data_IF_207518031928
#
_entry.id   IF_207518031928
#
_cell.length_a   1.000
_cell.length_b   1.000
_cell.length_c   1.000
_cell.angle_alpha   90.00
_cell.angle_beta   90.00
_cell.angle_gamma   90.00
#
_symmetry.space_group_name_H-M   'P 1'
#
loop_
_entity.id
_entity.type
_entity.pdbx_description
1 polymer ?
#
# COMPACT_ATOMS: atom_id res chain seq x y z
N UNK A 1 41.30 5.41 -7.56
CA UNK A 1 39.72 4.34 -6.92
C UNK A 1 39.58 3.93 -5.38
N UNK A 2 39.29 4.61 -4.53
CA UNK A 2 38.81 4.20 -3.55
C UNK A 2 38.02 2.91 -4.04
N UNK A 3 38.21 1.81 -2.97
CA UNK A 3 37.35 0.51 -3.27
C UNK A 3 36.49 0.91 -2.35
N UNK A 4 34.89 1.16 -2.99
CA UNK A 4 34.04 0.99 -2.44
C UNK A 4 33.60 -0.42 -1.35
N UNK A 5 32.80 -0.51 -0.23
CA UNK A 5 32.59 -1.72 0.13
C UNK A 5 31.02 -1.76 -0.76
N UNK A 6 30.69 -3.15 -1.01
CA UNK A 6 29.21 -3.43 -1.51
C UNK A 6 28.49 -4.41 -0.70
N UNK A 7 27.64 -3.97 0.17
CA UNK A 7 27.18 -4.66 1.38
C UNK A 7 25.34 -5.14 0.64
N UNK A 8 25.36 -5.43 -0.63
CA UNK A 8 23.88 -5.24 -1.74
C UNK A 8 23.42 -6.83 -0.65
N UNK A 9 24.49 -7.51 -0.62
CA UNK A 9 24.12 -9.34 -0.20
C UNK A 9 23.88 -9.43 1.52
N UNK A 10 24.27 -7.98 2.29
CA UNK A 10 24.35 -8.64 3.48
C UNK A 10 22.36 -8.00 4.16
N UNK A 11 22.69 -9.19 4.99
CA UNK A 11 21.20 -8.84 5.88
C UNK A 11 20.80 -7.78 6.28
N UNK A 12 19.88 -7.30 6.38
CA UNK A 12 19.10 -5.93 6.32
C UNK A 12 19.55 -5.49 7.76
N UNK A 13 20.18 -6.32 8.85
CA UNK A 13 20.89 -5.77 10.42
C UNK A 13 22.01 -5.22 9.83
N UNK A 14 22.86 -6.07 9.06
CA UNK A 14 24.26 -5.56 8.82
C UNK A 14 24.17 -4.27 8.41
N UNK A 15 23.14 -4.27 7.20
CA UNK A 15 23.28 -2.89 6.65
C UNK A 15 22.86 -1.87 7.50
N UNK A 16 21.45 -2.12 8.65
CA UNK A 16 21.26 -0.82 9.41
C UNK A 16 22.81 -0.80 10.49
N UNK A 17 23.30 -1.66 10.89
CA UNK A 17 24.86 -1.47 11.80
C UNK A 17 26.12 -0.37 10.95
N UNK A 18 25.79 -1.10 9.43
CA UNK A 18 26.93 -0.44 8.42
C UNK A 18 26.36 0.91 8.48
N UNK A 19 25.07 1.06 8.49
CA UNK A 19 24.97 2.63 8.22
C UNK A 19 25.18 3.40 9.36
N UNK A 20 25.03 2.88 10.49
CA UNK A 20 25.21 3.59 11.59
C UNK A 20 26.74 3.92 11.60
N UNK A 21 27.37 3.20 11.88
CA UNK A 21 28.87 3.06 11.90
C UNK A 21 29.92 4.37 10.39
N UNK A 22 29.21 4.23 9.20
CA UNK A 22 29.49 5.48 8.45
C UNK A 22 29.13 6.62 8.40
N UNK A 23 27.58 6.76 9.14
CA UNK A 23 27.18 8.13 9.22
C UNK A 23 28.04 8.65 10.64
N UNK A 24 28.47 7.81 11.30
CA UNK A 24 29.56 8.18 12.85
C UNK A 24 30.87 8.52 12.30
N UNK A 25 31.84 7.96 11.21
CA UNK A 25 32.85 7.85 10.86
C UNK A 25 32.97 8.78 9.97
N UNK A 26 31.73 9.29 9.11
CA UNK A 26 31.70 10.77 8.31
C UNK A 26 30.69 11.60 8.71
N UNK A 27 30.67 12.14 10.35
CA UNK A 27 30.16 13.33 11.13
C UNK A 27 30.52 14.50 10.66
N UNK A 28 31.74 14.69 10.79
CA UNK A 28 32.78 15.42 10.68
C UNK A 28 32.65 16.32 9.26
N UNK A 29 31.86 15.51 8.28
CA UNK A 29 31.56 16.44 7.02
C UNK A 29 30.04 15.95 6.21
N UNK A 30 29.54 16.01 7.65
CA UNK A 30 28.15 16.28 6.82
C UNK A 30 27.35 17.33 6.62
N UNK A 31 27.93 18.85 6.94
CA UNK A 31 28.00 19.74 6.12
C UNK A 31 28.57 20.35 4.63
N UNK A 32 29.30 19.04 4.03
CA UNK A 32 30.23 19.03 3.26
C UNK A 32 29.19 18.15 1.94
N UNK A 33 28.94 18.59 0.45
CA UNK A 33 28.85 17.95 -0.48
C UNK A 33 29.02 16.78 -0.74
N UNK A 34 30.19 16.56 -0.17
CA UNK A 34 31.04 14.89 -0.48
C UNK A 34 30.32 13.96 0.58
N UNK A 35 29.52 14.48 1.62
CA UNK A 35 28.72 13.53 2.54
C UNK A 35 27.80 12.56 2.16
N UNK A 36 27.42 13.38 1.19
CA UNK A 36 26.31 11.71 0.54
C UNK A 36 27.33 10.81 -0.70
N UNK A 37 28.16 11.25 -1.27
CA UNK A 37 29.20 9.94 -1.59
C UNK A 37 29.98 9.00 -0.88
N UNK A 38 29.56 9.54 0.70
CA UNK A 38 30.75 8.67 1.74
C UNK A 38 29.60 7.87 2.32
N UNK A 39 28.62 8.49 2.00
CA UNK A 39 27.23 6.84 2.28
C UNK A 39 26.62 6.81 1.47
N UNK A 40 26.68 7.11 0.74
CA UNK A 40 25.96 6.52 -0.45
C UNK A 40 25.66 4.51 -0.82
N UNK A 41 27.35 4.32 -0.71
CA UNK A 41 26.90 2.50 -0.59
C UNK A 41 26.55 1.79 0.79
N UNK A 42 26.15 2.52 1.85
CA UNK A 42 25.24 1.85 3.35
C UNK A 42 24.18 2.78 3.41
N UNK A 43 23.32 3.46 2.13
CA UNK A 43 22.19 3.99 2.51
C UNK A 43 20.73 2.50 2.64
N UNK A 44 21.38 1.34 2.23
CA UNK A 44 20.19 0.63 2.47
C UNK A 44 20.16 -0.04 3.79
N UNK A 45 20.77 0.88 4.73
CA UNK A 45 20.44 0.69 6.33
C UNK A 45 20.13 2.19 6.54
N UNK A 46 19.46 2.80 6.28
CA UNK A 46 19.47 4.09 6.27
C UNK A 46 18.11 4.04 6.85
N UNK A 47 18.01 4.74 8.33
CA UNK A 47 16.68 5.02 9.01
C UNK A 47 15.41 5.99 8.54
N UNK A 48 14.50 6.11 8.81
CA UNK A 48 13.57 7.40 8.20
C UNK A 48 14.14 8.28 8.26
N UNK A 49 14.80 8.67 9.42
CA UNK A 49 14.72 9.79 10.08
C UNK A 49 15.80 10.36 9.07
N UNK A 50 17.02 9.79 8.91
CA UNK A 50 18.11 10.38 8.14
C UNK A 50 17.34 10.72 6.81
N UNK A 51 17.25 9.76 6.19
CA UNK A 51 16.05 9.93 4.92
C UNK A 51 15.74 11.16 4.58
N UNK A 52 14.73 11.65 5.96
CA UNK A 52 14.05 13.10 5.74
C UNK A 52 15.08 14.37 6.21
N UNK A 53 16.26 14.19 6.54
CA UNK A 53 17.45 14.70 6.94
C UNK A 53 17.73 14.93 4.70
N UNK A 54 17.97 13.96 4.61
CA UNK A 54 18.64 14.00 3.38
C UNK A 54 17.87 14.84 1.78
N UNK A 55 16.91 14.38 2.22
CA UNK A 55 16.00 14.48 1.20
C UNK A 55 16.41 16.68 1.62
N UNK A 56 16.71 17.09 2.14
CA UNK A 56 16.78 18.65 2.08
C UNK A 56 18.06 19.28 1.57
N UNK A 57 18.74 18.07 0.98
CA UNK A 57 20.00 18.73 0.60
C UNK A 57 20.91 18.37 -0.69
N UNK A 58 19.60 18.00 -1.39
CA UNK A 58 19.36 18.33 -2.95
C UNK A 58 20.84 16.94 -3.42
N UNK A 59 20.74 15.84 -3.01
CA UNK A 59 21.55 14.72 -3.49
C UNK A 59 21.38 13.84 -4.28
N UNK A 60 20.12 14.15 -5.45
CA UNK A 60 20.06 14.09 -6.43
C UNK A 60 20.17 12.17 -6.33
N UNK A 61 19.50 11.25 -5.43
CA UNK A 61 19.75 9.86 -5.84
C UNK A 61 19.00 9.41 -6.06
N UNK A 62 19.82 8.49 -6.81
CA UNK A 62 19.57 7.39 -8.13
C UNK A 62 18.46 6.80 -7.73
N UNK A 63 17.82 6.38 -8.37
CA UNK A 63 16.17 5.73 -8.59
C UNK A 63 16.54 4.17 -8.15
N UNK A 64 17.75 3.60 -8.45
CA UNK A 64 18.66 2.61 -8.59
C UNK A 64 19.08 2.15 -7.27
N UNK A 65 19.39 2.93 -6.63
CA UNK A 65 19.51 3.56 -4.94
C UNK A 65 18.27 3.60 -3.95
N UNK A 66 17.41 4.35 -4.56
CA UNK A 66 15.77 4.16 -3.62
C UNK A 66 15.46 3.48 -3.42
N UNK A 67 15.02 2.50 -4.37
CA UNK A 67 14.58 1.14 -4.70
C UNK A 67 15.39 0.09 -3.51
N UNK A 68 16.74 0.04 -3.31
CA UNK A 68 17.79 -0.60 -2.47
C UNK A 68 16.97 -0.38 -1.10
N UNK A 69 16.57 0.78 -0.32
CA UNK A 69 16.76 1.43 0.46
C UNK A 69 15.63 0.33 1.72
N UNK A 70 15.84 0.33 2.98
CA UNK A 70 15.46 -0.63 3.40
C UNK A 70 14.01 -0.54 3.68
N UNK A 71 13.11 -1.38 3.17
CA UNK A 71 11.72 -1.06 3.26
C UNK A 71 10.73 -0.22 4.08
N UNK A 72 10.81 -0.83 5.33
CA UNK A 72 10.35 0.37 6.61
C UNK A 72 10.88 1.64 6.41
N UNK A 73 11.66 2.22 6.07
CA UNK A 73 12.10 3.09 5.79
C UNK A 73 11.35 4.06 5.00
N UNK A 74 11.41 3.72 3.62
CA UNK A 74 10.94 4.19 2.52
C UNK A 74 9.35 3.94 2.47
N UNK A 75 8.48 3.33 2.83
CA UNK A 75 7.23 3.47 3.32
C UNK A 75 6.70 4.63 3.93
N UNK A 76 7.70 5.21 4.87
CA UNK A 76 7.76 6.70 5.81
C UNK A 76 7.80 7.86 5.23
N UNK A 77 8.20 7.80 3.69
CA UNK A 77 8.42 8.93 3.11
C UNK A 77 7.06 9.59 2.49
N UNK A 78 7.24 11.10 2.66
CA UNK A 78 6.11 11.61 1.80
C UNK A 78 6.56 11.52 0.26
N UNK A 79 5.40 12.31 -0.97
CA UNK A 79 5.94 12.39 -2.09
C UNK A 79 7.11 13.69 -1.94
N UNK A 80 7.12 14.72 -1.31
CA UNK A 80 8.00 15.79 -1.45
C UNK A 80 9.15 15.44 -1.01
N UNK A 81 9.18 14.44 0.29
CA UNK A 81 10.35 13.56 0.91
C UNK A 81 10.96 13.16 -0.16
N UNK A 82 10.61 11.96 -1.30
CA UNK A 82 10.83 11.42 -2.14
C UNK A 82 11.31 12.24 -3.58
N UNK A 83 10.27 13.57 -3.61
CA UNK A 83 11.09 14.41 -4.64
C UNK A 83 12.31 15.47 -4.20
N UNK A 84 12.45 15.59 -3.10
CA UNK A 84 13.43 16.10 -2.63
C UNK A 84 15.53 14.46 -2.86
N UNK A 85 14.58 14.04 -2.16
CA UNK A 85 15.80 12.57 -2.53
C UNK A 85 16.20 12.69 -3.70
N UNK A 86 15.22 12.15 -5.06
CA UNK A 86 15.24 12.26 -5.82
C UNK A 86 15.61 13.22 -6.74
N UNK A 87 15.75 14.63 -6.75
CA UNK A 87 15.91 15.66 -7.42
C UNK A 87 15.84 15.36 -8.95
N UNK A 88 16.63 16.07 -9.56
CA UNK A 88 16.81 15.71 -11.21
C UNK A 88 16.48 14.33 -11.47
N UNK A 89 16.36 13.32 -10.77
CA UNK A 89 16.34 11.93 -11.20
C UNK A 89 14.51 11.40 -10.60
N UNK A 90 13.86 12.33 -10.32
CA UNK A 90 12.69 11.98 -9.71
C UNK A 90 12.01 11.80 -11.34
N UNK A 91 12.06 11.94 -12.45
CA UNK A 91 11.26 11.69 -13.76
C UNK A 91 11.24 9.87 -14.18
N UNK A 92 12.49 9.65 -14.05
CA UNK A 92 12.63 7.92 -13.49
C UNK A 92 11.90 7.17 -12.88
N UNK A 93 11.46 7.62 -11.47
CA UNK A 93 10.85 6.83 -10.82
C UNK A 93 9.53 6.60 -11.55
N UNK A 94 8.64 6.99 -12.66
CA UNK A 94 7.81 6.79 -13.20
C UNK A 94 7.87 5.10 -14.17
N UNK A 95 8.40 4.92 -14.38
CA UNK A 95 9.06 3.56 -14.85
C UNK A 95 9.20 2.90 -14.05
N UNK A 96 9.46 2.86 -12.83
CA UNK A 96 9.17 2.26 -11.42
C UNK A 96 8.13 1.57 -10.69
N UNK A 97 6.80 2.63 -11.10
CA UNK A 97 5.67 2.37 -10.04
C UNK A 97 4.97 1.01 -10.26
N UNK A 98 5.38 0.23 -11.06
CA UNK A 98 4.82 -0.92 -11.24
C UNK A 98 5.68 -2.39 -10.15
N UNK A 99 6.66 -1.79 -10.08
CA UNK A 99 7.51 -2.30 -9.23
C UNK A 99 7.46 -1.94 -7.88
N UNK A 100 8.02 -3.56 -7.26
CA UNK A 100 8.18 -3.48 -5.94
C UNK A 100 9.59 -2.67 -5.29
N UNK A 101 9.87 -1.54 -4.44
CA UNK A 101 9.23 -0.64 -3.91
C UNK A 101 8.32 -0.33 -3.98
N UNK A 102 8.60 0.54 -4.79
CA UNK A 102 8.22 2.02 -5.31
C UNK A 102 6.28 1.76 -5.26
N UNK A 103 5.84 0.45 -5.70
CA UNK A 103 4.21 0.47 -6.24
C UNK A 103 3.49 0.66 -4.54
N UNK A 104 4.30 -0.29 -3.60
CA UNK A 104 3.78 -0.50 -2.40
C UNK A 104 3.62 0.58 -1.70
N UNK A 105 4.71 1.36 -1.84
CA UNK A 105 5.00 2.90 -1.22
C UNK A 105 3.72 4.43 -2.06
N UNK A 106 3.80 3.93 -3.66
CA UNK A 106 2.58 4.86 -4.33
C UNK A 106 1.04 4.37 -3.60
N UNK A 107 1.25 3.13 -3.46
CA UNK A 107 -0.19 2.86 -2.73
C UNK A 107 -0.55 3.08 -1.39
N UNK A 108 0.00 3.82 -0.45
CA UNK A 108 0.25 4.27 0.57
C UNK A 108 -0.05 5.86 0.71
N UNK A 109 0.56 6.72 -0.26
CA UNK A 109 0.31 8.04 -0.53
C UNK A 109 -0.94 8.46 -1.08
N UNK A 110 -1.46 9.74 -0.87
CA UNK A 110 -2.71 10.20 -1.54
C UNK A 110 -2.74 10.52 -2.86
N UNK A 111 -3.54 10.25 -3.78
CA UNK A 111 -3.33 10.96 -5.35
C UNK A 111 -2.94 12.07 -5.45
N UNK A 112 -3.63 13.14 -4.63
CA UNK A 112 -3.29 14.08 -4.94
C UNK A 112 -2.23 14.98 -4.59
N UNK A 113 -1.14 14.27 -3.81
CA UNK A 113 0.02 14.29 -3.28
C UNK A 113 0.97 13.79 -4.25
N UNK A 114 0.55 13.10 -4.89
CA UNK A 114 1.06 12.03 -6.13
C UNK A 114 1.03 13.04 -7.28
N UNK A 115 0.16 13.89 -7.48
CA UNK A 115 -0.18 14.24 -8.59
C UNK A 115 0.87 16.00 -8.89
N UNK A 116 1.45 16.10 -7.49
CA UNK A 116 1.87 17.41 -7.54
C UNK A 116 3.42 17.19 -7.58
N UNK A 117 3.68 15.57 -7.68
CA UNK A 117 4.95 15.25 -8.02
C UNK A 117 5.18 15.71 -9.34
N UNK A 118 4.29 15.76 -10.55
CA UNK A 118 3.77 15.89 -12.08
C UNK A 118 4.82 14.98 -12.97
N UNK A 119 4.85 13.85 -12.43
CA UNK A 119 5.60 12.66 -13.21
C UNK A 119 4.53 11.59 -13.45
N UNK A 120 3.12 11.48 -13.18
CA UNK A 120 2.59 10.74 -13.27
C UNK A 120 2.19 9.34 -12.91
N UNK A 121 2.56 9.48 -11.55
CA UNK A 121 2.34 8.01 -10.79
C UNK A 121 0.87 8.32 -10.25
N UNK A 122 0.44 7.20 -10.78
CA UNK A 122 -1.21 6.54 -9.88
C UNK A 122 -1.14 5.36 -9.40
N UNK A 123 -2.29 4.98 -8.41
CA UNK A 123 -2.85 3.90 -7.89
C UNK A 123 -2.46 4.40 -6.13
N UNK A 124 -2.25 5.86 -5.90
CA UNK A 124 -2.65 6.06 -4.46
C UNK A 124 -4.17 5.74 -4.14
N UNK A 125 -4.19 6.70 -3.35
CA UNK A 125 -5.47 6.20 -2.11
C UNK A 125 -6.33 7.68 -2.47
N UNK A 126 -7.07 7.09 -3.09
CA UNK A 126 -8.55 8.20 -3.57
C UNK A 126 -8.67 8.93 -2.84
N UNK A 127 -8.99 10.36 -2.85
CA UNK A 127 -9.33 11.44 -1.70
C UNK A 127 -10.98 11.73 -1.93
N UNK A 128 -12.05 10.85 -1.89
CA UNK A 128 -13.26 11.39 -2.22
C UNK A 128 -14.59 10.86 -1.10
N UNK A 129 -15.18 11.06 -1.27
CA UNK A 129 -16.70 10.60 -0.08
C UNK A 129 -17.25 9.38 -1.01
N UNK A 130 -17.20 8.20 -0.51
CA UNK A 130 -18.49 7.65 -0.76
C UNK A 130 -19.75 8.00 -1.08
N UNK A 131 -20.28 8.74 -2.44
CA UNK A 131 -21.69 9.11 -2.41
C UNK A 131 -22.48 7.36 -2.12
N UNK A 132 -23.02 7.64 -0.83
CA UNK A 132 -24.19 5.86 -0.46
C UNK A 132 -25.64 7.03 -1.43
N UNK A 133 -25.80 6.77 -2.31
CA UNK A 133 -26.86 6.92 -3.00
C UNK A 133 -28.01 5.73 -1.99
N UNK A 134 -28.67 5.87 -0.77
CA UNK A 134 -29.40 5.12 -0.33
C UNK A 134 -30.23 4.71 -1.58
N UNK A 135 -30.49 3.57 -1.80
CA UNK A 135 -31.31 2.83 -3.00
C UNK A 135 -32.76 3.24 -2.16
N UNK A 136 -33.83 3.81 -2.86
CA UNK A 136 -35.18 4.59 -2.83
C UNK A 136 -35.59 2.93 -2.85
N UNK A 137 -36.14 2.43 -2.06
CA UNK A 137 -36.76 1.04 -2.30
C UNK A 137 -38.18 1.74 -1.92
N UNK A 138 -38.45 1.28 -2.85
CA UNK A 138 -40.20 1.25 -3.01
C UNK A 138 -40.78 0.77 -2.10
N UNK A 139 -41.93 1.78 -1.41
CA UNK A 139 -42.60 1.34 -0.61
C UNK A 139 -42.73 0.13 -0.58
N UNK A 140 -42.77 -1.05 0.46
CA UNK A 140 -43.12 -2.23 0.44
C UNK A 140 -44.39 -2.59 -0.12
N UNK A 141 -45.14 -3.05 -1.31
CA UNK A 141 -46.36 -3.05 -1.69
C UNK A 141 -46.79 -3.92 -0.68
N UNK A 142 -47.61 -3.29 0.38
CA UNK A 142 -48.85 -4.30 1.56
C UNK A 142 -49.74 -4.95 0.54
N UNK A 143 -49.10 -6.17 0.27
CA UNK A 143 -50.39 -6.91 -0.86
C UNK A 143 -50.97 -7.76 0.39
N UNK A 144 -52.32 -7.66 0.50
CA UNK A 144 -53.07 -8.45 1.49
C UNK A 144 -52.79 -9.80 1.58
N UNK A 145 -52.39 -10.17 2.46
CA UNK A 145 -51.71 -11.89 2.69
C UNK A 145 -52.89 -12.71 2.16
N UNK A 146 -53.16 -12.52 0.80
CA UNK A 146 -54.66 -13.81 0.31
C UNK A 146 -54.86 -14.55 1.14
N UNK A 147 -55.96 -15.07 1.20
CA UNK A 147 -56.70 -16.12 2.01
C UNK A 147 -56.31 -17.62 1.51
N UNK A 148 -54.67 -17.58 1.49
CA UNK A 148 -54.75 -19.45 1.10
C UNK A 148 -53.96 -20.19 1.98
N UNK A 149 -54.51 -19.83 3.49
CA UNK A 149 -53.68 -20.72 4.41
C UNK A 149 -54.71 -21.18 4.66
N UNK A 150 -56.10 -21.85 4.38
CA UNK A 150 -56.61 -22.62 4.83
C UNK A 150 -57.91 -24.18 3.76
N UNK A 151 -56.60 -24.43 3.16
CA UNK A 151 -56.60 -25.68 2.28
C UNK A 151 -55.79 -26.82 2.38
N UNK A 152 -55.19 -27.26 3.94
CA UNK A 152 -54.32 -28.46 3.92
C UNK A 152 -54.69 -29.39 5.33
N UNK A 153 -55.78 -28.85 5.48
CA UNK A 153 -56.22 -29.73 6.52
C UNK A 153 -57.52 -30.81 6.56
N UNK A 154 -57.74 -31.30 5.08
CA UNK A 154 -58.39 -32.37 4.75
C UNK A 154 -57.62 -33.51 4.03
N UNK A 155 -56.38 -33.66 3.96
CA UNK A 155 -55.60 -35.06 2.86
C UNK A 155 -55.09 -35.95 4.06
N UNK A 156 -55.44 -35.43 5.02
CA UNK A 156 -55.12 -36.75 6.32
C UNK A 156 -56.35 -37.42 6.10
N UNK A 157 -57.54 -37.45 6.60
CA UNK A 157 -58.41 -37.61 7.00
C UNK A 157 -59.23 -39.02 5.64
N UNK A 158 -58.51 -38.62 4.36
CA UNK A 158 -59.07 -39.30 2.73
C UNK A 158 -57.98 -40.39 2.91
N UNK A 159 -56.92 -40.31 3.44
CA UNK A 159 -55.86 -41.74 3.22
C UNK A 159 -55.86 -42.75 4.69
N UNK A 160 -56.58 -42.28 5.65
CA UNK A 160 -57.00 -43.66 7.04
C UNK A 160 -58.72 -44.23 6.26
N UNK A 161 -59.10 -43.44 5.41
CA UNK A 161 -60.20 -44.46 5.11
C UNK A 161 -60.32 -45.68 4.05
N UNK A 162 -59.47 -45.39 3.58
CA UNK A 162 -58.60 -46.20 2.43
C UNK A 162 -58.22 -47.73 2.70
N UNK A 163 -57.44 -47.18 3.97
CA UNK A 163 -56.49 -48.41 4.54
C UNK A 163 -57.66 -49.50 5.58
N UNK A 164 -58.57 -48.92 6.35
CA UNK A 164 -59.86 -49.84 6.75
C UNK A 164 -60.90 -50.74 5.62
N UNK A 165 -60.82 -50.28 4.63
CA UNK A 165 -61.53 -51.49 3.30
C UNK A 165 -60.27 -52.54 2.96
N UNK A 166 -59.09 -52.29 3.14
CA UNK A 166 -58.13 -53.21 2.35
C UNK A 166 -57.90 -54.50 3.65
N UNK A 167 -58.61 -54.34 4.62
CA UNK A 167 -57.97 -55.13 5.96
C UNK A 167 -58.98 -56.27 6.15
N UNK A 168 -60.38 -55.69 5.96
CA UNK A 168 -61.36 -56.71 5.89
C UNK A 168 -62.12 -57.43 4.29
N UNK A 169 -61.19 -57.50 3.48
CA UNK A 169 -61.75 -57.99 2.64
C UNK A 169 -60.65 -59.65 2.58
#
# INVERSE_FOLDING_TARGET
RMASLDPSACSQETKNILYQKAKEAFSDQHHLPAYYELILPYLGGAPAADLKVLSKDDVNMNVSTFVTLRRDSLMLLTPGEVQGLLGVQLPELAQWQNRAPVRDWVALQKQSELDELHIGLTGGVQEGYINLVTPKFPAMSSAPLGTVAMVFHLLPALLLSFLTVSILS
#
